data_IF_748519443561
#
_entry.id   IF_748519443561
#
_cell.length_a   1.000
_cell.length_b   1.000
_cell.length_c   1.000
_cell.angle_alpha   90.00
_cell.angle_beta   90.00
_cell.angle_gamma   90.00
#
_symmetry.space_group_name_H-M   'P 1'
#
loop_
_entity.id
_entity.type
_entity.pdbx_description
1 polymer ?
#
# COMPACT_ATOMS: atom_id res chain seq x y z
N UNK A 1 2.44 29.16 9.25
CA UNK A 1 2.75 28.05 8.87
C UNK A 1 2.00 26.87 9.96
N UNK A 2 0.96 25.87 9.52
CA UNK A 2 0.67 25.02 10.45
C UNK A 2 1.67 24.05 10.17
N UNK A 3 1.48 23.05 11.50
CA UNK A 3 2.35 21.88 11.93
C UNK A 3 1.50 21.29 12.15
N UNK A 4 2.32 19.83 11.55
CA UNK A 4 1.63 18.20 12.27
C UNK A 4 3.30 17.73 12.81
N UNK A 5 2.72 17.05 13.86
CA UNK A 5 3.10 15.83 14.69
C UNK A 5 3.81 14.59 13.57
N UNK A 6 5.21 14.57 13.87
CA UNK A 6 5.94 13.58 13.05
C UNK A 6 5.81 12.67 13.73
N UNK A 7 5.71 12.39 15.28
CA UNK A 7 6.49 11.71 15.94
C UNK A 7 8.36 11.44 16.76
N UNK A 8 8.61 12.56 16.14
CA UNK A 8 10.38 12.97 15.73
C UNK A 8 10.14 14.69 16.50
N UNK A 9 9.47 15.63 16.33
CA UNK A 9 9.63 16.75 16.05
C UNK A 9 7.95 17.41 15.31
N UNK A 10 7.88 18.62 14.80
CA UNK A 10 7.00 19.48 14.20
C UNK A 10 7.04 19.35 12.56
N UNK A 11 6.83 19.22 11.66
CA UNK A 11 6.70 19.34 10.35
C UNK A 11 5.86 20.51 9.64
N UNK A 12 6.40 20.86 8.63
CA UNK A 12 5.38 22.21 8.27
C UNK A 12 4.38 21.06 7.26
N UNK A 13 2.90 21.28 7.19
CA UNK A 13 1.77 20.77 7.25
C UNK A 13 1.69 20.44 5.75
N UNK A 14 2.15 21.65 4.60
CA UNK A 14 2.80 21.44 3.41
C UNK A 14 3.43 20.32 2.89
N UNK A 15 4.59 19.99 3.85
CA UNK A 15 5.38 18.92 3.31
C UNK A 15 4.37 17.60 3.78
N UNK A 16 3.47 17.29 4.64
CA UNK A 16 2.82 16.33 4.79
C UNK A 16 1.58 16.02 3.66
N UNK A 17 1.29 17.23 3.22
CA UNK A 17 0.49 16.92 2.07
C UNK A 17 1.10 16.79 0.56
N UNK A 18 2.25 17.19 0.62
CA UNK A 18 2.90 16.78 -0.87
C UNK A 18 3.59 15.66 -0.92
N UNK A 19 3.95 15.05 0.71
CA UNK A 19 4.41 13.52 0.79
C UNK A 19 2.85 12.69 0.25
N UNK A 20 2.16 13.03 1.29
CA UNK A 20 0.22 12.34 0.70
C UNK A 20 0.30 12.70 -0.99
N UNK A 21 0.34 13.52 -1.62
CA UNK A 21 -0.12 13.62 -3.05
C UNK A 21 0.93 12.26 -3.99
N UNK A 22 1.36 11.90 -3.43
CA UNK A 22 2.19 11.09 -4.72
C UNK A 22 1.30 9.78 -4.01
N UNK A 23 0.71 10.01 -3.26
CA UNK A 23 -0.30 8.23 -3.01
C UNK A 23 -1.15 8.87 -4.09
N UNK A 24 -1.46 9.56 -4.40
CA UNK A 24 -2.70 9.59 -5.69
C UNK A 24 -2.63 9.14 -7.02
N UNK A 25 -1.36 9.06 -7.26
CA UNK A 25 -0.81 8.34 -8.39
C UNK A 25 -0.63 6.98 -8.40
N UNK A 26 -0.40 5.94 -6.92
CA UNK A 26 0.10 4.99 -7.10
C UNK A 26 -1.11 3.76 -8.05
N UNK A 27 -2.66 3.88 -7.84
CA UNK A 27 -2.84 2.89 -8.47
C UNK A 27 -4.16 3.12 -9.34
N UNK A 28 -3.64 4.46 -10.07
CA UNK A 28 -4.25 4.96 -11.35
C UNK A 28 -3.83 3.99 -12.51
N UNK A 29 -2.55 3.56 -12.62
CA UNK A 29 -1.95 3.04 -14.28
C UNK A 29 -2.55 1.63 -14.68
N UNK A 30 -3.24 0.79 -14.04
CA UNK A 30 -4.14 -0.45 -14.03
C UNK A 30 -5.43 -0.19 -13.85
N UNK A 31 -6.25 0.59 -12.90
CA UNK A 31 -7.29 0.66 -12.83
C UNK A 31 -8.27 1.81 -13.90
N UNK A 32 -7.66 2.85 -13.88
CA UNK A 32 -8.17 3.96 -14.25
C UNK A 32 -9.19 4.10 -15.83
N UNK A 33 -8.36 3.39 -17.24
CA UNK A 33 -8.64 3.21 -18.05
C UNK A 33 -9.44 1.91 -18.00
N UNK A 34 -9.93 0.92 -17.45
CA UNK A 34 -11.01 -0.37 -17.20
C UNK A 34 -12.19 0.34 -17.69
N UNK A 35 -12.91 1.29 -17.49
CA UNK A 35 -14.19 1.41 -17.57
C UNK A 35 -14.34 1.95 -19.35
N UNK A 36 -13.28 1.74 -20.02
CA UNK A 36 -13.69 2.64 -21.06
C UNK A 36 -13.15 1.48 -22.26
N UNK A 37 -12.66 0.53 -22.21
CA UNK A 37 -11.75 -0.46 -22.96
C UNK A 37 -13.23 -0.88 -23.51
N UNK A 38 -14.10 -1.36 -23.39
CA UNK A 38 -15.35 -1.68 -24.61
C UNK A 38 -15.67 -0.37 -25.74
N UNK A 39 -15.56 0.75 -25.15
CA UNK A 39 -15.61 1.78 -26.09
C UNK A 39 -14.30 2.16 -27.07
N UNK A 40 -13.25 1.38 -26.37
CA UNK A 40 -12.13 1.65 -27.72
C UNK A 40 -12.12 0.19 -28.15
N UNK A 41 -12.95 -0.87 -27.79
CA UNK A 41 -13.38 -1.95 -28.95
C UNK A 41 -14.56 -1.33 -30.30
N UNK A 42 -15.05 -0.51 -29.45
CA UNK A 42 -15.96 -0.05 -30.68
C UNK A 42 -14.84 0.73 -31.70
N UNK A 43 -14.30 1.76 -31.33
CA UNK A 43 -13.58 2.61 -31.98
C UNK A 43 -12.48 2.26 -32.77
N UNK A 44 -11.74 1.23 -32.15
CA UNK A 44 -10.71 0.45 -32.95
C UNK A 44 -11.16 -1.31 -33.88
N UNK A 45 -12.27 -0.90 -34.38
CA UNK A 45 -12.84 -2.46 -35.22
C UNK A 45 -11.64 -3.46 -36.01
N UNK A 46 -10.43 -2.93 -35.70
CA UNK A 46 -9.37 -4.07 -36.26
C UNK A 46 -8.85 -4.64 -35.67
N UNK A 47 -8.74 -4.23 -33.87
CA UNK A 47 -8.24 -4.46 -33.22
C UNK A 47 -8.69 -5.70 -31.88
N UNK A 48 -7.78 -6.72 -31.74
CA UNK A 48 -8.08 -7.91 -30.53
C UNK A 48 -8.65 -7.73 -29.70
N UNK A 49 -8.99 -8.14 -28.80
CA UNK A 49 -9.62 -7.99 -27.33
C UNK A 49 -8.76 -7.84 -26.29
N UNK A 50 -7.44 -8.90 -27.09
CA UNK A 50 -6.32 -8.80 -26.04
C UNK A 50 -5.34 -7.47 -26.33
N UNK A 51 -5.20 -6.83 -27.26
CA UNK A 51 -4.80 -5.97 -27.25
C UNK A 51 -5.67 -4.42 -26.74
N UNK A 52 -6.63 -4.41 -26.71
CA UNK A 52 -7.30 -3.62 -25.44
C UNK A 52 -6.66 -3.93 -24.28
N UNK A 53 -7.08 -5.23 -23.64
CA UNK A 53 -6.58 -5.71 -22.60
C UNK A 53 -5.37 -5.49 -22.08
N UNK A 54 -4.19 -5.19 -22.77
CA UNK A 54 -2.84 -4.71 -22.78
C UNK A 54 -2.62 -3.51 -22.24
N UNK A 55 -3.50 -2.41 -22.44
CA UNK A 55 -3.20 -1.43 -21.88
C UNK A 55 -4.13 -1.26 -20.43
N UNK A 56 -4.01 -2.42 -20.19
CA UNK A 56 -3.92 -2.29 -18.21
C UNK A 56 -2.96 -3.25 -17.80
N UNK A 57 -2.94 -4.43 -18.69
CA UNK A 57 -2.06 -5.11 -17.82
C UNK A 57 -0.47 -4.43 -18.36
N UNK A 58 0.21 -4.13 -19.11
CA UNK A 58 1.43 -3.72 -19.48
C UNK A 58 1.64 -2.41 -18.41
N UNK A 59 1.33 -1.48 -18.21
CA UNK A 59 1.72 -0.78 -17.28
C UNK A 59 2.10 -1.60 -15.60
N UNK A 60 1.21 -2.16 -15.36
CA UNK A 60 1.40 -3.16 -14.39
C UNK A 60 2.60 -3.82 -14.36
N UNK A 61 2.34 -4.56 -15.41
CA UNK A 61 3.94 -5.54 -16.00
C UNK A 61 5.27 -4.94 -15.90
N UNK A 62 5.72 -3.74 -16.36
CA UNK A 62 6.67 -2.85 -16.67
C UNK A 62 6.83 -2.21 -15.95
N UNK A 63 5.99 -1.67 -14.41
CA UNK A 63 6.22 -1.14 -13.25
C UNK A 63 6.98 -2.65 -12.34
N UNK A 64 7.40 -3.36 -12.74
CA UNK A 64 7.78 -4.33 -11.68
C UNK A 64 9.21 -3.86 -11.80
N UNK A 65 9.95 -4.12 -13.22
CA UNK A 65 11.44 -3.93 -12.65
C UNK A 65 11.96 -2.42 -12.72
N UNK A 66 11.19 -1.27 -12.98
CA UNK A 66 11.25 -0.11 -12.41
C UNK A 66 11.17 0.11 -10.97
N UNK A 67 10.50 -0.58 -10.31
CA UNK A 67 10.16 -0.51 -8.85
C UNK A 67 11.44 -0.77 -8.22
N UNK A 68 11.93 -2.28 -8.87
CA UNK A 68 13.67 -3.16 -8.33
C UNK A 68 14.76 -1.56 -8.56
N UNK A 69 14.46 -1.57 -10.18
CA UNK A 69 15.37 -0.29 -10.29
C UNK A 69 15.41 0.86 -8.97
N UNK A 70 14.15 1.80 -9.01
CA UNK A 70 14.28 2.81 -8.09
C UNK A 70 14.93 2.14 -6.75
N UNK A 71 14.39 1.05 -6.23
CA UNK A 71 14.64 0.91 -4.93
C UNK A 71 16.43 0.62 -4.98
N UNK A 72 17.03 0.07 -5.88
CA UNK A 72 18.52 0.20 -5.59
C UNK A 72 19.32 1.32 -5.92
N UNK A 73 18.72 2.40 -6.99
CA UNK A 73 19.42 3.56 -7.21
C UNK A 73 19.10 4.67 -6.37
N UNK A 74 18.08 4.66 -5.74
CA UNK A 74 17.06 5.17 -4.74
C UNK A 74 18.27 5.44 -3.46
N UNK A 75 19.05 6.87 -3.07
CA UNK A 75 19.86 6.97 -2.13
C UNK A 75 18.94 8.48 -1.68
N UNK A 76 19.69 8.42 -0.04
CA UNK A 76 18.60 9.74 0.61
C UNK A 76 18.66 11.36 -0.87
N UNK A 77 20.47 11.19 -1.11
CA UNK A 77 20.64 12.38 -1.56
C UNK A 77 19.56 12.33 -3.53
N UNK A 78 19.28 11.73 -3.87
CA UNK A 78 18.53 11.45 -4.95
C UNK A 78 17.41 11.09 -5.43
N UNK A 79 16.64 10.60 -4.21
CA UNK A 79 15.15 10.29 -4.62
C UNK A 79 14.60 11.19 -4.80
N UNK A 80 14.22 12.69 -4.36
CA UNK A 80 13.53 13.90 -5.09
C UNK A 80 13.46 14.06 -6.26
N UNK A 81 14.88 14.00 -6.82
CA UNK A 81 15.18 13.93 -8.35
C UNK A 81 14.48 12.30 -9.33
N UNK A 82 14.65 11.19 -8.52
CA UNK A 82 14.29 10.18 -9.35
C UNK A 82 12.49 10.18 -9.30
N UNK A 83 12.39 10.62 -8.26
CA UNK A 83 10.45 11.26 -7.87
C UNK A 83 10.49 12.24 -9.09
N UNK A 84 11.09 13.50 -8.98
CA UNK A 84 10.93 14.00 -10.11
C UNK A 84 10.76 13.63 -11.72
N UNK A 85 11.42 12.85 -11.54
CA UNK A 85 11.90 12.01 -12.78
C UNK A 85 10.27 10.96 -13.46
N UNK A 86 10.15 10.26 -12.65
CA UNK A 86 9.01 9.08 -12.64
C UNK A 86 7.56 10.35 -13.01
N UNK A 87 7.06 11.25 -11.77
CA UNK A 87 6.07 12.30 -11.55
C UNK A 87 6.16 13.08 -13.44
N UNK A 88 7.33 13.14 -14.03
CA UNK A 88 7.47 14.38 -14.90
C UNK A 88 7.10 13.50 -16.00
N UNK A 89 7.87 11.71 -16.12
CA UNK A 89 7.46 11.06 -17.24
C UNK A 89 5.94 10.31 -17.30
N UNK A 90 5.31 10.22 -16.16
CA UNK A 90 3.44 10.19 -16.03
C UNK A 90 2.77 10.78 -16.49
N UNK A 91 3.12 12.37 -15.95
CA UNK A 91 2.96 13.32 -16.75
C UNK A 91 2.40 13.31 -18.33
N UNK A 92 4.21 13.28 -18.85
CA UNK A 92 4.12 13.34 -20.43
C UNK A 92 3.33 12.27 -20.56
N UNK A 93 3.40 11.09 -20.28
CA UNK A 93 2.72 9.82 -21.03
C UNK A 93 1.22 10.26 -20.76
N UNK A 94 0.44 10.94 -19.68
CA UNK A 94 -0.76 11.37 -20.05
C UNK A 94 -1.36 12.42 -20.88
N UNK A 95 -0.57 13.46 -21.38
CA UNK A 95 -0.33 14.65 -22.19
C UNK A 95 -0.18 13.74 -23.50
N UNK A 96 0.49 12.79 -23.72
CA UNK A 96 0.89 12.11 -24.94
C UNK A 96 -0.06 11.43 -25.49
N UNK A 97 -1.32 10.84 -24.50
CA UNK A 97 -2.33 9.84 -24.48
C UNK A 97 -3.78 10.46 -25.74
N UNK A 98 -3.51 11.86 -25.10
CA UNK A 98 -4.73 12.87 -25.82
C UNK A 98 -4.19 12.98 -27.82
N UNK A 99 -2.46 12.70 -28.32
CA UNK A 99 -2.26 12.51 -29.60
C UNK A 99 -2.37 11.06 -30.14
N UNK A 100 -2.47 10.23 -29.22
CA UNK A 100 -2.78 8.94 -29.53
C UNK A 100 -4.09 8.32 -30.20
N UNK A 101 -3.96 8.25 -32.09
CA UNK A 101 -4.82 8.02 -32.69
C UNK A 101 -4.64 6.63 -32.98
N UNK A 102 -3.83 5.58 -32.67
CA UNK A 102 -3.70 4.34 -33.04
C UNK A 102 -3.46 3.46 -31.44
N UNK A 103 -4.16 2.33 -31.48
CA UNK A 103 -3.76 1.07 -30.73
C UNK A 103 -2.54 0.40 -30.09
N UNK A 104 -1.63 0.91 -31.15
CA UNK A 104 -0.33 0.46 -31.31
C UNK A 104 0.99 1.38 -30.41
N UNK A 105 0.64 2.84 -30.57
CA UNK A 105 0.77 4.07 -29.61
C UNK A 105 -0.23 4.28 -27.93
N UNK A 106 -1.22 3.45 -28.34
CA UNK A 106 -1.81 3.51 -26.85
C UNK A 106 -0.96 2.84 -25.93
N UNK A 107 -0.59 1.52 -26.38
CA UNK A 107 0.20 0.35 -25.96
C UNK A 107 1.56 0.95 -25.46
N UNK A 108 2.14 1.70 -26.50
CA UNK A 108 3.81 1.95 -26.28
C UNK A 108 3.68 3.18 -24.92
N UNK A 109 2.72 3.93 -25.27
CA UNK A 109 2.26 4.62 -23.90
C UNK A 109 2.10 4.15 -22.80
N UNK A 110 1.30 3.27 -22.76
CA UNK A 110 0.91 2.31 -21.53
C UNK A 110 1.84 1.74 -20.98
N UNK A 111 3.29 1.24 -21.66
CA UNK A 111 4.83 0.99 -21.43
C UNK A 111 5.15 2.15 -20.70
N UNK A 112 5.64 3.40 -21.00
CA UNK A 112 6.19 4.44 -20.94
C UNK A 112 5.28 4.43 -19.17
N UNK A 113 4.14 4.47 -19.37
CA UNK A 113 3.13 4.52 -18.04
C UNK A 113 3.70 4.04 -16.89
N UNK A 114 4.21 2.27 -17.09
CA UNK A 114 4.45 1.79 -16.27
C UNK A 114 6.10 2.10 -15.39
N UNK A 115 7.09 2.47 -16.82
CA UNK A 115 8.75 3.29 -16.15
C UNK A 115 8.40 4.22 -15.55
N UNK A 116 7.04 5.55 -15.68
CA UNK A 116 7.03 6.65 -14.38
C UNK A 116 6.32 5.92 -13.61
N UNK A 117 5.26 4.72 -13.17
CA UNK A 117 4.43 4.31 -12.23
C UNK A 117 6.44 3.48 -11.17
N UNK A 118 6.61 2.91 -11.89
CA UNK A 118 7.79 1.98 -11.01
C UNK A 118 8.85 2.98 -10.53
N UNK A 119 9.28 4.01 -11.33
CA UNK A 119 10.20 4.88 -10.23
C UNK A 119 9.77 5.49 -8.84
N UNK A 120 7.89 5.90 -9.29
CA UNK A 120 7.37 6.81 -7.89
C UNK A 120 7.22 5.71 -6.89
N UNK A 121 6.16 4.44 -6.99
CA UNK A 121 5.22 4.14 -6.02
C UNK A 121 6.01 3.53 -4.91
N UNK A 122 7.56 3.77 -4.80
CA UNK A 122 8.32 2.42 -3.28
C UNK A 122 8.34 4.25 -2.63
N UNK A 123 8.31 5.09 -3.29
CA UNK A 123 9.15 6.51 -3.09
C UNK A 123 7.95 7.05 -2.10
N UNK A 124 6.27 6.47 -2.37
CA UNK A 124 5.56 7.17 -1.58
C UNK A 124 5.25 6.85 -0.23
N UNK A 125 5.61 5.63 0.13
CA UNK A 125 5.68 4.65 1.82
C UNK A 125 6.92 5.09 2.18
N UNK A 126 8.19 5.07 1.09
CA UNK A 126 9.52 4.86 2.33
C UNK A 126 9.75 6.68 2.38
N UNK A 127 8.89 7.53 1.70
CA UNK A 127 9.18 8.76 2.07
C UNK A 127 8.15 9.06 3.80
N UNK A 128 7.23 8.52 3.35
CA UNK A 128 6.59 8.29 5.26
C UNK A 128 7.26 7.59 6.09
N UNK A 129 7.85 6.70 5.89
CA UNK A 129 9.16 6.03 6.72
C UNK A 129 9.74 6.61 6.98
N UNK A 130 10.78 7.78 6.57
CA UNK A 130 11.52 8.57 6.46
C UNK A 130 11.05 10.06 7.67
N UNK A 131 10.42 10.56 7.17
CA UNK A 131 9.71 11.54 8.16
C UNK A 131 8.91 11.34 9.37
N UNK A 132 8.54 10.28 9.71
CA UNK A 132 7.02 9.64 10.08
C UNK A 132 7.86 8.61 11.34
N UNK A 133 7.13 8.70 12.07
CA UNK A 133 7.56 7.40 13.30
C UNK A 133 6.35 6.92 14.42
N UNK A 134 6.16 5.98 14.78
CA UNK A 134 5.42 5.42 15.39
C UNK A 134 3.91 5.27 15.01
N UNK A 135 3.07 5.86 16.16
CA UNK A 135 1.80 6.13 15.69
C UNK A 135 1.54 7.04 14.44
N UNK A 136 2.32 7.82 14.77
CA UNK A 136 2.15 8.99 13.23
C UNK A 136 2.93 8.66 12.20
N UNK A 137 3.24 7.71 12.23
CA UNK A 137 3.70 6.62 10.58
C UNK A 137 2.52 5.59 10.13
N UNK A 138 2.35 4.98 11.06
CA UNK A 138 1.31 4.51 10.89
C UNK A 138 -0.22 4.88 10.44
N UNK A 139 -0.20 5.93 10.75
CA UNK A 139 -1.53 7.11 10.38
C UNK A 139 -1.02 7.48 9.44
N UNK A 140 -0.30 8.09 8.92
CA UNK A 140 0.16 8.51 7.40
C UNK A 140 0.22 7.25 6.35
N UNK A 141 0.56 6.23 7.02
CA UNK A 141 0.70 5.21 5.69
C UNK A 141 -1.10 4.40 5.37
N UNK A 142 -1.95 4.89 6.57
CA UNK A 142 -3.11 4.47 6.59
C UNK A 142 -3.72 5.40 5.73
N UNK A 143 -3.30 6.65 5.66
CA UNK A 143 -4.31 7.99 4.70
C UNK A 143 -3.41 7.33 3.52
N UNK A 144 -2.33 7.14 3.22
CA UNK A 144 -1.50 6.68 2.07
C UNK A 144 -2.23 5.86 1.25
N UNK A 145 -2.61 4.89 2.21
CA UNK A 145 -3.52 3.94 1.48
C UNK A 145 -5.12 4.16 0.77
N UNK A 146 -5.84 5.07 1.91
CA UNK A 146 -7.13 5.44 1.75
C UNK A 146 -6.87 6.45 0.47
N UNK A 147 -5.91 7.26 0.30
CA UNK A 147 -5.72 8.12 -0.96
C UNK A 147 -5.80 7.38 -1.95
N UNK A 148 -4.62 6.42 -1.90
CA UNK A 148 -4.76 5.56 -3.25
C UNK A 148 -6.19 5.20 -3.43
N UNK A 149 -6.59 4.54 -2.97
CA UNK A 149 -7.51 3.93 -3.13
C UNK A 149 -9.27 5.11 -3.56
N UNK A 150 -9.34 5.98 -2.93
CA UNK A 150 -10.18 7.32 -2.97
C UNK A 150 -9.93 7.17 -4.80
N UNK A 151 -8.44 7.45 -5.71
CA UNK A 151 -8.34 8.45 -6.18
C UNK A 151 -8.98 6.99 -7.04
N UNK A 152 -8.57 5.65 -7.06
CA UNK A 152 -9.07 5.35 -7.73
C UNK A 152 -10.39 4.87 -8.42
N UNK A 153 -11.83 5.05 -6.82
CA UNK A 153 -13.27 5.63 -7.32
C UNK A 153 -13.33 6.98 -7.89
N UNK A 154 -12.66 7.94 -7.74
CA UNK A 154 -13.01 8.82 -8.41
C UNK A 154 -12.51 9.04 -9.80
N UNK A 155 -11.22 8.48 -10.29
CA UNK A 155 -10.78 8.04 -11.77
C UNK A 155 -12.13 6.97 -12.45
N UNK A 156 -12.04 5.99 -12.09
CA UNK A 156 -13.07 4.96 -12.25
C UNK A 156 -14.47 6.02 -12.59
N UNK A 157 -14.55 6.40 -11.87
CA UNK A 157 -16.41 7.79 -12.25
C UNK A 157 -16.36 8.47 -13.04
N UNK A 158 -14.92 9.06 -13.20
CA UNK A 158 -14.69 10.05 -13.95
C UNK A 158 -14.92 9.84 -15.52
N UNK A 159 -13.55 8.72 -15.62
CA UNK A 159 -13.33 8.20 -16.61
C UNK A 159 -14.44 8.08 -17.71
N UNK A 160 -15.45 6.59 -16.71
CA UNK A 160 -16.56 6.49 -17.18
C UNK A 160 -17.85 7.49 -17.74
N UNK A 161 -17.55 8.56 -16.95
CA UNK A 161 -18.76 9.80 -17.36
C UNK A 161 -18.39 10.73 -18.71
N UNK A 162 -16.78 10.61 -18.53
CA UNK A 162 -16.35 11.85 -19.64
C UNK A 162 -16.20 10.60 -20.90
N UNK A 163 -15.71 9.60 -21.04
CA UNK A 163 -15.74 8.62 -22.03
C UNK A 163 -16.69 8.49 -23.22
N UNK A 164 -18.09 8.86 -22.01
CA UNK A 164 -18.87 8.83 -22.93
C UNK A 164 -19.41 10.42 -23.98
N UNK A 165 -18.77 11.59 -23.61
CA UNK A 165 -18.35 12.46 -24.20
C UNK A 165 -17.23 12.13 -25.47
N UNK A 166 -15.99 12.25 -25.05
CA UNK A 166 -15.25 11.56 -26.01
C UNK A 166 -13.77 10.90 -25.01
N UNK A 167 -13.57 9.83 -25.71
CA UNK A 167 -12.81 8.58 -25.31
C UNK A 167 -11.66 9.45 -24.89
N UNK A 168 -10.75 10.02 -25.40
CA UNK A 168 -9.62 10.64 -25.44
C UNK A 168 -9.60 11.72 -24.24
N UNK A 169 -10.65 12.03 -23.69
CA UNK A 169 -10.88 13.14 -22.25
C UNK A 169 -10.84 11.90 -21.35
N UNK A 170 -10.82 10.86 -21.15
CA UNK A 170 -10.60 9.76 -20.45
C UNK A 170 -9.28 9.79 -19.83
N UNK A 171 -8.13 9.85 -20.97
CA UNK A 171 -7.13 9.88 -20.07
C UNK A 171 -6.29 11.39 -19.41
N UNK A 172 -7.33 12.07 -19.58
CA UNK A 172 -7.38 13.53 -18.33
C UNK A 172 -6.90 12.86 -16.95
N UNK A 173 -7.19 11.65 -16.48
CA UNK A 173 -7.08 10.96 -15.19
C UNK A 173 -5.58 11.06 -14.70
N UNK A 174 -4.72 10.76 -16.10
CA UNK A 174 -3.00 10.59 -16.06
C UNK A 174 -2.53 11.78 -15.97
N UNK A 175 -3.44 13.11 -16.07
CA UNK A 175 -2.51 14.29 -15.31
C UNK A 175 -2.62 15.18 -13.90
N UNK A 176 -2.90 13.55 -13.46
CA UNK A 176 -3.26 14.12 -11.70
C UNK A 176 -1.71 13.54 -11.15
N UNK A 177 -0.78 13.24 -11.98
CA UNK A 177 0.64 13.32 -11.43
C UNK A 177 1.70 14.78 -11.36
N UNK A 178 0.63 15.76 -11.93
CA UNK A 178 1.13 17.22 -12.13
C UNK A 178 1.26 17.79 -10.51
N UNK A 179 0.10 17.38 -9.46
CA UNK A 179 -0.30 18.02 -8.32
C UNK A 179 0.89 17.60 -7.66
N UNK A 180 1.40 16.23 -7.31
CA UNK A 180 2.77 15.89 -6.67
C UNK A 180 4.06 16.91 -7.39
N UNK A 181 3.80 16.62 -8.87
CA UNK A 181 5.23 17.38 -9.12
C UNK A 181 5.11 18.71 -8.92
N UNK A 182 4.44 19.53 -8.94
CA UNK A 182 4.37 21.01 -8.50
C UNK A 182 4.50 21.20 -7.05
N UNK A 183 4.10 20.06 -6.19
CA UNK A 183 4.38 19.63 -4.71
C UNK A 183 6.36 19.47 -4.64
N UNK A 184 6.82 19.49 -5.05
CA UNK A 184 8.06 18.37 -5.20
C UNK A 184 9.16 19.62 -4.32
N UNK A 185 9.20 20.83 -4.53
CA UNK A 185 9.96 21.78 -3.70
C UNK A 185 9.40 21.44 -1.75
N UNK A 186 8.40 21.14 -1.66
CA UNK A 186 8.18 20.86 -0.50
C UNK A 186 8.50 19.51 0.44
N UNK A 187 8.71 18.75 -0.62
CA UNK A 187 9.12 17.47 -0.01
C UNK A 187 10.56 17.53 -0.43
N UNK A 188 11.17 18.72 -0.29
CA UNK A 188 12.88 18.46 -0.43
C UNK A 188 13.29 18.22 1.51
N UNK A 189 14.38 17.42 1.47
CA UNK A 189 14.69 17.18 2.60
C UNK A 189 15.36 18.55 2.86
N UNK A 190 15.89 19.33 2.64
CA UNK A 190 16.52 21.11 2.76
C UNK A 190 15.20 21.79 3.20
N UNK A 191 14.14 21.41 2.43
CA UNK A 191 12.55 22.68 2.69
C UNK A 191 12.14 22.18 4.46
N UNK A 192 12.09 20.63 4.15
CA UNK A 192 11.56 19.93 5.50
C UNK A 192 12.20 19.89 7.18
N UNK A 193 14.17 19.98 6.82
CA UNK A 193 14.88 20.50 8.24
C UNK A 193 14.89 21.60 8.34
N UNK A 194 14.95 22.86 7.27
CA UNK A 194 15.02 24.28 8.00
C UNK A 194 14.18 24.82 8.43
N UNK A 195 12.70 23.68 8.23
CA UNK A 195 11.22 24.30 8.93
C UNK A 195 11.20 23.27 9.73
N UNK A 196 11.63 22.57 10.43
CA UNK A 196 11.51 21.35 11.43
C UNK A 196 11.41 22.50 12.51
N UNK A 197 9.97 21.98 13.49
CA UNK A 197 10.11 22.49 14.81
C UNK A 197 10.71 21.15 15.98
N UNK A 198 11.85 21.37 16.24
CA UNK A 198 12.07 20.00 17.41
C UNK A 198 11.35 20.34 18.73
N UNK A 199 10.53 19.41 19.07
CA UNK A 199 9.77 19.56 20.32
C UNK A 199 10.73 19.03 21.17
N UNK A 200 11.19 20.01 22.29
CA UNK A 200 11.99 19.71 23.65
C UNK A 200 11.23 18.81 24.49
N UNK A 201 12.05 17.82 24.79
CA UNK A 201 11.61 16.56 24.93
C UNK A 201 10.44 16.88 26.33
N UNK A 202 9.84 16.19 26.81
CA UNK A 202 8.87 16.24 27.72
C UNK A 202 9.63 16.77 28.73
N UNK A 203 9.18 17.34 30.28
CA UNK A 203 10.60 17.69 30.93
C UNK A 203 10.50 17.01 31.72
N UNK A 204 12.10 16.31 32.15
CA UNK A 204 12.37 15.29 32.58
C UNK A 204 11.75 15.07 33.87
N UNK A 205 10.88 14.31 34.24
CA UNK A 205 10.37 14.15 35.99
C UNK A 205 11.63 13.43 36.65
N UNK A 206 12.18 14.13 37.33
CA UNK A 206 13.36 13.35 38.04
C UNK A 206 13.17 12.22 38.49
N UNK A 207 13.36 10.99 38.23
CA UNK A 207 13.73 9.79 39.29
C UNK A 207 14.42 10.65 40.94
N UNK A 208 13.33 10.16 41.79
CA UNK A 208 13.50 10.67 42.61
C UNK A 208 14.64 10.35 43.44
N UNK A 209 16.05 10.18 42.47
CA UNK A 209 17.49 10.43 43.02
C UNK A 209 18.54 10.65 42.08
N UNK A 210 19.06 11.74 42.00
CA UNK A 210 19.99 11.94 41.28
C UNK A 210 21.15 11.21 40.90
N UNK A 211 21.27 11.12 39.56
CA UNK A 211 22.64 10.33 38.75
C UNK A 211 23.31 10.14 40.09
N UNK A 212 24.26 9.33 40.49
CA UNK A 212 25.24 8.94 41.04
C UNK A 212 26.90 9.53 40.25
N UNK A 213 26.65 8.84 39.46
CA UNK A 213 28.15 8.90 38.49
C UNK A 213 27.92 9.26 37.13
N UNK A 214 29.52 10.22 36.80
CA UNK A 214 29.95 10.83 35.25
C UNK A 214 28.88 9.36 34.47
N UNK A 215 29.45 8.47 34.41
CA UNK A 215 28.43 7.28 33.45
C UNK A 215 27.22 7.44 33.10
N UNK A 216 26.32 7.48 34.77
CA UNK A 216 25.30 7.35 34.16
C UNK A 216 24.47 9.30 33.34
N UNK A 217 25.54 10.04 34.06
CA UNK A 217 25.42 11.52 32.95
C UNK A 217 25.36 11.20 31.68
N UNK A 218 26.54 10.71 31.37
CA UNK A 218 26.79 10.45 29.70
C UNK A 218 25.80 9.53 29.27
N UNK A 219 24.75 8.48 29.93
CA UNK A 219 24.52 7.22 29.29
C UNK A 219 22.67 8.27 29.12
N UNK A 220 22.49 9.29 30.10
CA UNK A 220 21.25 10.07 30.11
C UNK A 220 21.42 11.15 29.25
N UNK A 221 22.44 12.11 28.71
CA UNK A 221 23.39 12.84 27.42
C UNK A 221 23.10 12.29 26.16
N UNK A 222 23.38 10.55 26.18
CA UNK A 222 23.98 9.55 25.26
C UNK A 222 22.41 9.45 24.39
N UNK A 223 20.89 9.63 25.56
CA UNK A 223 20.16 9.42 25.28
C UNK A 223 19.02 10.21 24.37
N UNK A 224 19.92 11.80 24.31
CA UNK A 224 19.28 12.86 23.91
C UNK A 224 19.11 12.89 22.21
N UNK A 225 19.80 12.21 21.39
CA UNK A 225 19.73 11.99 19.93
C UNK A 225 18.46 10.50 20.01
N UNK A 226 16.69 11.29 19.21
CA UNK A 226 16.02 10.43 18.79
C UNK A 226 16.46 9.67 17.65
N UNK A 227 17.23 8.47 18.16
CA UNK A 227 17.74 7.35 17.28
C UNK A 227 16.35 6.83 16.63
N UNK A 228 16.22 7.15 15.19
CA UNK A 228 14.93 5.99 14.88
C UNK A 228 15.94 4.61 15.35
N UNK A 229 14.16 4.49 15.90
CA UNK A 229 14.44 2.99 17.18
C UNK A 229 14.08 1.62 15.64
N UNK A 230 15.15 1.93 14.84
CA UNK A 230 16.07 0.66 13.85
C UNK A 230 15.82 -0.27 14.70
N UNK A 231 14.95 -1.24 14.81
CA UNK A 231 15.17 -2.91 15.68
C UNK A 231 16.05 -3.61 14.83
N UNK A 232 17.56 -3.43 15.15
CA UNK A 232 18.65 -3.98 14.25
C UNK A 232 18.57 -5.57 14.44
N UNK A 233 17.85 -5.98 13.77
CA UNK A 233 17.91 -7.32 13.01
C UNK A 233 18.95 -7.89 12.28
N UNK A 234 19.86 -8.47 12.92
CA UNK A 234 21.03 -9.29 12.34
C UNK A 234 20.92 -9.99 11.38
N UNK A 235 20.99 -9.25 10.36
CA UNK A 235 21.54 -10.08 8.93
C UNK A 235 20.49 -11.43 8.62
N UNK A 236 20.87 -12.38 8.76
CA UNK A 236 19.43 -13.38 8.30
C UNK A 236 18.31 -13.77 8.75
N UNK A 237 17.89 -12.74 10.28
CA UNK A 237 16.88 -12.36 10.49
C UNK A 237 15.89 -11.23 10.17
N UNK A 238 16.58 -10.50 9.38
CA UNK A 238 16.09 -9.22 8.79
C UNK A 238 15.56 -9.84 7.29
N UNK A 239 16.33 -10.91 6.83
CA UNK A 239 15.53 -10.93 5.32
C UNK A 239 14.60 -12.47 5.43
N UNK A 240 14.72 -12.61 6.29
CA UNK A 240 13.44 -13.67 6.77
C UNK A 240 12.15 -13.23 7.44
N UNK A 241 12.30 -12.32 7.87
CA UNK A 241 11.02 -11.50 8.40
C UNK A 241 10.47 -10.65 6.98
N UNK A 242 11.38 -10.11 6.71
CA UNK A 242 11.03 -9.22 5.03
C UNK A 242 10.28 -10.37 3.94
N UNK A 243 10.47 -11.77 4.22
CA UNK A 243 10.39 -12.69 3.29
C UNK A 243 8.63 -13.15 3.11
N UNK A 244 8.68 -13.07 5.10
CA UNK A 244 7.41 -13.56 6.22
C UNK A 244 6.56 -12.50 5.42
N UNK A 245 6.61 -11.10 5.88
CA UNK A 245 5.76 -10.02 5.34
C UNK A 245 5.43 -10.09 3.71
N UNK A 246 6.53 -10.01 2.62
CA UNK A 246 6.41 -9.82 1.52
C UNK A 246 5.36 -11.76 0.60
N UNK A 247 5.99 -12.68 1.74
CA UNK A 247 4.84 -13.78 1.27
C UNK A 247 3.33 -12.80 2.06
N UNK A 248 2.90 -12.78 3.22
CA UNK A 248 1.69 -12.54 3.46
C UNK A 248 1.00 -11.56 2.58
N UNK A 249 1.89 -10.49 2.10
CA UNK A 249 1.40 -9.61 1.00
C UNK A 249 0.84 -9.91 -0.23
N UNK A 250 2.12 -10.92 -0.42
CA UNK A 250 1.31 -11.33 -1.73
C UNK A 250 0.40 -12.13 -1.63
N UNK A 251 0.13 -13.16 -0.44
CA UNK A 251 -1.11 -14.05 -1.01
C UNK A 251 -2.44 -13.01 -0.28
N UNK A 252 -2.42 -12.18 0.64
CA UNK A 252 -3.62 -11.00 0.10
C UNK A 252 -3.80 -10.34 -0.35
N UNK A 253 -3.10 -9.85 -1.21
CA UNK A 253 -3.44 -8.92 -2.47
C UNK A 253 -3.63 -10.12 -3.50
N UNK A 254 -2.78 -11.01 -3.60
CA UNK A 254 -3.38 -12.22 -4.70
C UNK A 254 -4.93 -12.64 -4.40
N UNK A 255 -5.61 -12.82 -3.59
CA UNK A 255 -6.43 -14.06 -2.89
C UNK A 255 -7.73 -12.53 -2.99
N UNK A 256 -7.38 -10.80 -2.46
CA UNK A 256 -8.35 -10.22 -2.99
C UNK A 256 -8.69 -9.42 -4.19
N UNK A 257 -7.79 -9.28 -5.19
CA UNK A 257 -7.57 -8.83 -6.11
C UNK A 257 -8.69 -9.91 -7.43
N UNK A 258 -8.78 -11.04 -6.39
CA UNK A 258 -10.09 -11.86 -7.60
C UNK A 258 -11.41 -10.81 -7.92
N UNK A 259 -11.50 -9.97 -7.22
CA UNK A 259 -12.67 -9.10 -7.26
C UNK A 259 -12.47 -8.25 -8.09
N UNK A 260 -10.97 -7.56 -8.85
CA UNK A 260 -10.88 -6.66 -10.14
C UNK A 260 -11.02 -7.88 -11.30
N UNK A 261 -10.82 -9.31 -11.05
CA UNK A 261 -11.19 -10.15 -12.51
C UNK A 261 -11.51 -10.81 -12.85
N UNK A 262 -12.48 -11.60 -11.66
CA UNK A 262 -13.67 -12.13 -11.37
C UNK A 262 -15.03 -11.76 -11.03
N UNK A 263 -14.89 -11.14 -10.40
CA UNK A 263 -16.42 -10.72 -10.09
C UNK A 263 -17.53 -10.08 -11.39
N UNK A 264 -16.74 -9.27 -12.51
CA UNK A 264 -17.43 -9.27 -13.38
C UNK A 264 -18.07 -10.07 -14.20
N UNK A 265 -17.43 -11.19 -14.39
CA UNK A 265 -17.97 -12.95 -14.70
C UNK A 265 -18.78 -13.42 -13.97
N UNK A 266 -18.72 -13.18 -12.74
CA UNK A 266 -19.49 -13.95 -11.47
C UNK A 266 -20.81 -13.28 -11.62
N UNK A 267 -21.05 -12.06 -11.48
CA UNK A 267 -22.01 -10.95 -11.78
C UNK A 267 -22.84 -11.21 -13.21
N UNK A 268 -22.30 -11.23 -14.35
CA UNK A 268 -22.69 -11.20 -15.71
C UNK A 268 -23.63 -12.52 -15.71
N UNK A 269 -23.01 -13.95 -14.88
CA UNK A 269 -23.55 -15.29 -14.89
C UNK A 269 -24.55 -15.30 -14.23
N UNK A 270 -24.62 -14.51 -13.24
CA UNK A 270 -25.97 -14.12 -12.59
C UNK A 270 -26.78 -12.86 -12.65
N UNK A 271 -26.96 -12.82 -14.11
CA UNK A 271 -27.53 -11.66 -14.88
C UNK A 271 -27.86 -10.27 -13.87
N UNK A 272 -26.43 -10.10 -13.62
CA UNK A 272 -26.20 -8.60 -13.23
C UNK A 272 -25.49 -7.74 -13.99
N UNK A 273 -25.93 -6.45 -14.51
CA UNK A 273 -25.56 -5.76 -15.06
C UNK A 273 -23.93 -5.50 -14.73
N UNK A 274 -23.36 -4.85 -16.33
CA UNK A 274 -22.13 -3.92 -15.93
C UNK A 274 -22.31 -2.97 -15.02
N UNK A 275 -23.49 -2.25 -14.72
CA UNK A 275 -23.50 -1.04 -13.86
C UNK A 275 -22.93 -1.24 -12.61
N UNK A 276 -24.13 -2.80 -12.28
CA UNK A 276 -23.64 -3.48 -10.79
C UNK A 276 -22.54 -4.04 -10.60
N UNK A 277 -21.71 -4.93 -11.51
CA UNK A 277 -20.12 -4.49 -11.59
C UNK A 277 -19.38 -3.37 -11.03
N UNK A 278 -19.60 -2.33 -11.39
CA UNK A 278 -18.92 -1.00 -11.26
C UNK A 278 -19.01 -0.44 -9.88
N UNK A 279 -20.67 -0.69 -9.27
CA UNK A 279 -20.70 -0.34 -8.14
C UNK A 279 -20.31 -1.04 -7.19
N UNK A 280 -20.30 -2.25 -7.29
CA UNK A 280 -19.49 -3.50 -6.39
C UNK A 280 -18.16 -3.03 -6.22
N UNK A 281 -17.40 -3.24 -7.55
CA UNK A 281 -16.02 -2.75 -7.77
C UNK A 281 -15.92 -1.07 -6.82
N UNK A 282 -16.40 -0.54 -7.03
CA UNK A 282 -16.22 0.68 -6.42
C UNK A 282 -16.66 0.73 -4.63
N UNK A 283 -17.36 0.08 -4.14
CA UNK A 283 -17.92 -0.43 -2.75
C UNK A 283 -16.87 -1.36 -1.95
N UNK A 284 -15.95 -1.80 -2.58
CA UNK A 284 -14.50 -2.62 -2.35
C UNK A 284 -13.69 -1.62 -2.18
N UNK A 285 -13.19 -0.36 -2.77
CA UNK A 285 -12.56 0.45 -2.94
C UNK A 285 -12.82 1.34 -1.46
N UNK A 286 -14.26 1.99 -1.22
CA UNK A 286 -14.59 3.01 -0.60
C UNK A 286 -14.36 2.40 1.04
N UNK A 287 -14.27 0.64 1.14
CA UNK A 287 -14.45 0.05 2.41
C UNK A 287 -12.94 0.14 2.80
N UNK A 288 -12.16 0.04 1.57
CA UNK A 288 -11.11 -0.30 1.86
C UNK A 288 -10.15 1.22 2.01
N UNK A 289 -11.13 1.99 1.75
CA UNK A 289 -10.51 3.85 1.75
C UNK A 289 -10.98 4.22 3.24
N UNK A 290 -12.09 4.08 4.10
CA UNK A 290 -12.60 4.24 4.93
C UNK A 290 -11.76 3.35 6.18
N UNK A 291 -12.01 2.25 6.03
CA UNK A 291 -10.57 1.27 7.23
C UNK A 291 -9.39 2.02 7.31
N UNK A 292 -9.02 2.37 5.92
CA UNK A 292 -7.49 3.21 6.06
C UNK A 292 -7.71 4.38 6.74
N UNK A 293 -8.33 4.92 6.69
CA UNK A 293 -8.54 6.38 7.52
C UNK A 293 -8.77 5.93 8.79
N UNK A 294 -9.64 4.71 9.22
CA UNK A 294 -9.73 4.71 10.86
C UNK A 294 -8.86 3.45 11.34
N UNK A 295 -7.55 3.35 10.80
CA UNK A 295 -6.77 2.51 10.94
C UNK A 295 -6.29 2.50 12.47
N UNK A 296 -5.42 3.43 13.14
CA UNK A 296 -5.41 3.60 13.96
C UNK A 296 -6.59 3.21 15.02
N UNK A 297 -8.14 3.98 14.89
CA UNK A 297 -8.68 3.68 15.72
C UNK A 297 -9.33 1.93 16.15
N UNK A 298 -9.11 1.43 14.69
CA UNK A 298 -8.81 -0.06 14.75
C UNK A 298 -7.95 -0.61 15.38
N UNK A 299 -6.54 -0.43 15.56
CA UNK A 299 -5.56 -0.89 16.40
C UNK A 299 -5.65 -0.59 17.69
N UNK A 300 -6.62 0.64 17.89
CA UNK A 300 -6.59 1.09 19.45
C UNK A 300 -7.53 -0.19 20.02
N UNK A 301 -8.60 -0.42 19.00
CA UNK A 301 -9.90 -1.69 19.66
C UNK A 301 -9.18 -3.06 19.73
N UNK A 302 -9.01 -3.31 18.56
CA UNK A 302 -8.12 -4.79 18.29
C UNK A 302 -6.88 -4.81 18.72
N UNK A 303 -5.87 -4.01 19.22
CA UNK A 303 -4.60 -3.99 19.43
C UNK A 303 -3.38 -5.14 18.70
N UNK A 304 -3.39 -6.33 19.50
CA UNK A 304 -2.59 -7.73 18.97
C UNK A 304 -3.15 -8.37 18.03
N UNK A 305 -4.41 -8.22 17.82
CA UNK A 305 -5.22 -9.32 17.12
C UNK A 305 -5.59 -8.46 15.70
N UNK A 306 -5.37 -7.07 15.61
CA UNK A 306 -6.00 -6.01 14.24
C UNK A 306 -5.64 -6.93 12.71
N UNK A 307 -4.25 -7.74 12.67
CA UNK A 307 -4.34 -8.41 11.84
C UNK A 307 -4.84 -9.57 11.23
N UNK A 308 -5.16 -10.23 12.35
CA UNK A 308 -6.25 -11.35 12.70
C UNK A 308 -7.40 -10.96 12.31
N UNK A 309 -7.81 -10.56 13.20
CA UNK A 309 -9.32 -9.64 12.84
C UNK A 309 -9.47 -9.33 11.20
N UNK A 310 -8.58 -8.57 10.94
CA UNK A 310 -8.77 -8.38 9.06
C UNK A 310 -8.42 -8.95 8.41
N UNK A 311 -7.49 -10.09 8.50
CA UNK A 311 -7.50 -11.43 7.40
C UNK A 311 -8.52 -12.01 7.63
N UNK A 312 -9.87 -12.23 9.11
CA UNK A 312 -11.27 -13.13 9.02
C UNK A 312 -11.77 -12.48 8.52
N UNK A 313 -11.86 -11.02 8.42
CA UNK A 313 -13.10 -9.92 7.82
C UNK A 313 -12.80 -9.89 6.13
N UNK A 314 -11.61 -10.05 5.69
CA UNK A 314 -11.18 -9.90 3.99
C UNK A 314 -12.02 -11.77 3.58
N UNK A 315 -11.69 -12.93 4.54
CA UNK A 315 -12.13 -14.11 4.37
C UNK A 315 -13.79 -14.25 4.23
N UNK A 316 -14.57 -13.42 5.30
CA UNK A 316 -15.86 -13.26 5.22
C UNK A 316 -16.67 -12.87 4.24
N UNK A 317 -15.98 -11.93 3.75
CA UNK A 317 -16.19 -11.52 2.49
C UNK A 317 -16.23 -12.02 1.16
N UNK A 318 -15.11 -13.17 0.77
CA UNK A 318 -14.81 -13.93 -0.25
C UNK A 318 -15.53 -15.20 -0.17
N UNK A 319 -16.22 -15.51 0.94
CA UNK A 319 -16.94 -16.92 1.35
C UNK A 319 -18.66 -15.69 0.79
N UNK A 320 -18.65 -14.66 1.22
CA UNK A 320 -20.38 -14.11 0.98
C UNK A 320 -20.00 -13.87 -0.28
N UNK A 321 -19.16 -13.77 -1.34
CA UNK A 321 -19.46 -13.77 -2.92
C UNK A 321 -19.52 -14.95 -3.92
N UNK A 322 -18.71 -15.94 -2.53
CA UNK A 322 -19.03 -17.16 -3.67
C UNK A 322 -19.90 -18.45 -2.98
N UNK A 323 -20.63 -17.66 -2.17
CA UNK A 323 -21.58 -18.77 -1.67
C UNK A 323 -23.11 -18.05 -1.97
N UNK A 324 -23.48 -16.74 -2.24
CA UNK A 324 -24.53 -15.81 -1.66
C UNK A 324 -24.24 -15.41 -3.20
N UNK A 325 -25.49 -15.76 -4.24
CA UNK A 325 -25.50 -15.16 -5.80
C UNK A 325 -26.51 -13.78 -5.82
N UNK A 326 -26.71 -13.01 -5.14
CA UNK A 326 -27.63 -11.96 -5.32
C UNK A 326 -26.87 -10.65 -5.34
N UNK A 327 -27.76 -9.41 -5.61
CA UNK A 327 -26.77 -8.21 -6.27
C UNK A 327 -26.45 -7.81 -5.11
N UNK A 328 -27.13 -7.99 -3.76
CA UNK A 328 -26.86 -7.23 -2.18
C UNK A 328 -25.84 -8.22 -2.01
N UNK A 329 -25.81 -9.29 -2.05
CA UNK A 329 -24.75 -10.25 -1.00
C UNK A 329 -23.43 -9.93 -1.94
N UNK A 330 -23.04 -9.38 -3.14
CA UNK A 330 -21.76 -9.09 -4.03
C UNK A 330 -21.25 -8.03 -3.49
N UNK A 331 -22.11 -6.80 -3.23
CA UNK A 331 -22.12 -5.59 -2.77
C UNK A 331 -21.69 -5.54 -1.34
N UNK A 332 -22.36 -6.35 -0.28
CA UNK A 332 -21.72 -6.11 1.10
C UNK A 332 -20.29 -7.39 1.26
N UNK A 333 -20.46 -8.58 0.34
CA UNK A 333 -19.54 -9.80 0.35
C UNK A 333 -17.67 -8.26 0.08
N UNK A 334 -17.93 -7.58 -1.34
CA UNK A 334 -16.80 -6.72 -2.00
C UNK A 334 -16.44 -5.76 -0.99
N UNK A 335 -17.25 -5.23 0.19
CA UNK A 335 -17.46 -4.07 1.18
C UNK A 335 -16.82 -4.80 2.38
N UNK A 336 -17.21 -5.62 3.11
CA UNK A 336 -16.53 -6.97 4.18
C UNK A 336 -14.59 -7.13 3.79
N UNK A 337 -15.06 -7.08 2.48
CA UNK A 337 -13.37 -7.93 1.97
C UNK A 337 -12.31 -6.50 1.84
N UNK A 338 -13.45 -5.62 1.21
CA UNK A 338 -12.59 -4.19 1.34
C UNK A 338 -12.04 -3.67 2.94
N UNK A 339 -12.66 -3.56 3.81
CA UNK A 339 -12.80 -3.12 5.43
C UNK A 339 -11.56 -4.11 5.53
N UNK A 340 -11.35 -5.70 5.48
CA UNK A 340 -10.36 -6.16 5.59
C UNK A 340 -8.88 -6.14 5.12
N UNK A 341 -8.97 -5.73 3.47
CA UNK A 341 -7.15 -5.48 2.65
C UNK A 341 -7.10 -4.27 3.13
N UNK A 342 -8.39 -3.59 3.75
CA UNK A 342 -7.82 -1.75 3.43
C UNK A 342 -6.91 -1.73 5.21
N UNK A 343 -7.31 -2.27 6.47
CA UNK A 343 -6.66 -2.54 7.31
C UNK A 343 -4.75 -3.10 7.33
N UNK A 344 -5.19 -4.46 6.35
CA UNK A 344 -4.11 -5.12 6.13
C UNK A 344 -2.76 -4.84 5.41
N UNK A 345 -3.27 -3.79 4.03
CA UNK A 345 -1.92 -3.15 3.44
C UNK A 345 -1.36 -2.31 4.42
N UNK A 346 -1.52 -0.90 4.92
CA UNK A 346 -0.94 0.09 5.35
C UNK A 346 -0.31 -0.82 6.78
N UNK A 347 -0.40 -1.34 7.48
CA UNK A 347 0.06 -2.59 8.70
C UNK A 347 1.12 -3.18 8.06
N UNK A 348 1.15 -4.29 6.86
CA UNK A 348 2.53 -4.39 5.75
C UNK A 348 3.47 -3.15 5.88
N UNK A 349 2.83 -2.42 5.63
CA UNK A 349 4.16 -1.35 4.96
C UNK A 349 4.46 -0.57 6.41
N UNK A 350 4.03 -0.37 7.14
CA UNK A 350 4.64 -0.48 8.59
C UNK A 350 5.36 -1.69 8.84
N UNK A 351 5.43 -2.45 9.12
CA UNK A 351 6.13 -3.97 9.57
C UNK A 351 7.09 -3.79 8.45
N UNK A 352 7.31 -3.36 7.42
CA UNK A 352 8.26 -2.94 6.56
C UNK A 352 8.82 -1.86 6.87
N UNK A 353 8.14 -1.16 7.28
CA UNK A 353 9.21 0.61 7.64
C UNK A 353 10.31 0.00 9.32
N UNK A 354 9.67 -0.99 10.36
CA UNK A 354 10.43 -0.98 11.21
C UNK A 354 11.34 -2.27 10.55
N UNK A 355 11.46 -3.28 9.49
CA UNK A 355 12.90 -3.91 9.08
C UNK A 355 13.46 -3.35 8.09
N UNK A 356 13.69 -2.32 7.59
CA UNK A 356 14.50 -1.64 6.92
C UNK A 356 15.50 -1.30 8.16
N UNK A 357 16.91 -1.51 7.54
CA UNK A 357 18.02 -1.50 8.94
C UNK A 357 18.01 0.06 8.44
N UNK A 358 17.85 0.69 7.87
CA UNK A 358 18.13 2.64 7.88
C UNK A 358 17.04 2.53 6.93
N UNK A 359 16.63 4.45 6.83
CA UNK A 359 16.18 5.26 6.55
C UNK A 359 16.06 5.21 5.51
N UNK A 360 17.81 5.10 4.97
CA UNK A 360 18.51 5.39 3.54
C UNK A 360 17.97 3.75 2.54
N UNK A 361 17.83 2.84 3.38
CA UNK A 361 17.54 1.81 2.48
C UNK A 361 16.09 1.22 2.62
N UNK A 362 15.08 2.29 3.46
CA UNK A 362 13.46 2.23 3.23
C UNK A 362 12.92 1.68 1.71
N UNK A 363 13.50 2.70 0.76
CA UNK A 363 13.25 2.50 -0.45
C UNK A 363 13.24 1.21 -1.49
N UNK A 364 14.52 0.95 -0.77
CA UNK A 364 14.79 -0.79 -1.38
C UNK A 364 13.81 -2.04 -0.86
N UNK A 365 13.71 -1.83 0.15
CA UNK A 365 12.68 -2.72 1.42
C UNK A 365 11.10 -2.38 0.65
N UNK A 366 10.97 -1.63 0.68
CA UNK A 366 9.16 -0.89 -0.16
C UNK A 366 9.09 -1.23 -2.03
N UNK A 367 10.76 -1.52 -2.09
CA UNK A 367 10.18 -1.74 -3.64
C UNK A 367 10.14 -3.33 -3.79
N UNK A 368 10.97 -3.83 -2.69
CA UNK A 368 11.02 -5.38 -2.79
C UNK A 368 9.03 -5.93 -2.76
N UNK A 369 8.65 -5.32 -1.64
CA UNK A 369 7.57 -5.45 -0.93
C UNK A 369 6.73 -5.37 -2.17
N UNK A 370 6.51 -3.88 -2.69
CA UNK A 370 5.51 -3.94 -4.03
C UNK A 370 5.85 -4.57 -4.90
N UNK A 371 7.01 -5.20 -5.30
CA UNK A 371 7.42 -5.97 -6.57
C UNK A 371 6.69 -7.06 -6.33
N UNK A 372 6.49 -7.78 -5.26
CA UNK A 372 6.03 -8.98 -4.35
C UNK A 372 4.16 -8.89 -4.75
N UNK A 373 3.74 -7.61 -4.02
CA UNK A 373 2.16 -7.14 -4.43
C UNK A 373 1.75 -7.31 -5.67
N UNK A 374 2.63 -6.19 -6.80
CA UNK A 374 2.42 -6.41 -8.47
C UNK A 374 2.61 -8.20 -9.15
N UNK A 375 3.89 -8.56 -8.51
CA UNK A 375 3.57 -10.01 -8.66
C UNK A 375 1.94 -10.78 -8.65
N UNK A 376 1.87 -10.67 -6.93
CA UNK A 376 0.46 -11.45 -6.77
C UNK A 376 -0.61 -10.76 -7.54
N UNK A 377 -0.74 -9.45 -7.97
CA UNK A 377 -1.88 -9.10 -8.84
C UNK A 377 -1.61 -9.88 -10.34
N UNK A 378 -0.51 -9.84 -10.80
CA UNK A 378 -0.39 -10.19 -12.42
C UNK A 378 -0.64 -11.66 -11.94
N UNK A 379 -0.86 -12.38 -11.00
CA UNK A 379 -0.56 -13.62 -10.85
C UNK A 379 -2.19 -14.22 -11.27
N UNK A 380 -3.09 -13.59 -10.48
CA UNK A 380 -4.30 -13.99 -10.64
C UNK A 380 -4.91 -14.61 -11.21
N UNK A 381 -5.37 -14.20 -12.21
CA UNK A 381 -5.63 -15.01 -13.61
C UNK A 381 -5.13 -16.34 -13.76
N UNK A 382 -3.39 -16.66 -13.75
CA UNK A 382 -2.94 -17.68 -14.13
C UNK A 382 -2.50 -18.77 -12.70
N UNK A 383 -3.04 -18.22 -11.96
CA UNK A 383 -3.31 -19.45 -9.94
C UNK A 383 -4.72 -19.99 -10.57
N UNK A 384 -5.53 -18.82 -10.69
CA UNK A 384 -7.11 -19.62 -10.33
C UNK A 384 -7.58 -20.37 -11.77
N UNK A 385 -6.59 -19.90 -13.17
CA UNK A 385 -7.32 -20.81 -14.05
C UNK A 385 -6.56 -22.28 -13.68
N UNK A 386 -5.25 -22.50 -13.41
CA UNK A 386 -4.85 -23.60 -13.14
C UNK A 386 -5.34 -24.58 -12.11
N UNK A 387 -5.77 -23.59 -10.88
CA UNK A 387 -6.50 -24.25 -9.81
C UNK A 387 -7.98 -24.77 -10.63
N UNK A 388 -8.29 -23.97 -11.45
CA UNK A 388 -9.85 -24.45 -12.17
C UNK A 388 -9.42 -25.65 -12.68
N UNK A 389 -8.47 -26.00 -13.76
CA UNK A 389 -8.19 -27.14 -14.19
C UNK A 389 -7.98 -28.21 -12.70
N UNK A 390 -6.92 -28.08 -12.19
CA UNK A 390 -6.63 -29.23 -11.08
C UNK A 390 -7.57 -29.51 -10.52
N UNK A 391 -8.84 -28.57 -10.28
CA UNK A 391 -9.79 -29.07 -9.38
C UNK A 391 -11.18 -29.70 -10.28
N UNK A 392 -10.88 -29.54 -11.58
CA UNK A 392 -12.07 -30.38 -12.84
C UNK A 392 -13.37 -28.89 -12.67
N UNK A 393 -12.83 -27.69 -12.14
CA UNK A 393 -13.59 -26.55 -11.89
C UNK A 393 -14.20 -25.78 -13.47
N UNK A 394 -13.98 -26.18 -14.62
CA UNK A 394 -13.50 -25.07 -15.89
C UNK A 394 -15.12 -24.55 -16.03
N UNK A 395 -16.15 -24.37 -15.15
CA UNK A 395 -17.79 -24.44 -15.77
C UNK A 395 -17.72 -23.31 -14.49
N UNK A 396 -17.35 -23.66 -13.53
CA UNK A 396 -17.51 -22.92 -12.12
C UNK A 396 -17.05 -21.55 -12.01
N UNK A 397 -17.94 -20.70 -12.01
CA UNK A 397 -17.52 -18.89 -11.72
C UNK A 397 -17.15 -18.76 -10.52
N UNK A 398 -18.23 -19.61 -9.28
CA UNK A 398 -18.23 -19.02 -8.04
C UNK A 398 -16.48 -19.86 -7.58
N UNK A 399 -15.93 -20.55 -8.10
CA UNK A 399 -14.61 -21.74 -7.54
C UNK A 399 -13.69 -20.58 -7.23
N UNK A 400 -13.38 -19.52 -8.18
CA UNK A 400 -12.50 -18.04 -7.65
C UNK A 400 -12.37 -17.51 -6.50
N UNK A 401 -13.94 -17.04 -5.97
CA UNK A 401 -14.03 -16.73 -4.43
C UNK A 401 -13.40 -18.10 -3.46
N UNK A 402 -14.67 -18.77 -4.06
CA UNK A 402 -14.62 -19.75 -3.14
C UNK A 402 -13.21 -20.23 -2.14
N UNK A 403 -12.62 -20.63 -3.56
CA UNK A 403 -10.88 -21.19 -3.28
C UNK A 403 -10.15 -20.00 -2.49
N UNK A 404 -10.15 -19.28 -3.40
CA UNK A 404 -9.12 -17.75 -2.68
C UNK A 404 -9.92 -17.46 -1.28
N UNK A 405 -11.03 -17.98 -1.19
CA UNK A 405 -11.91 -17.83 0.62
C UNK A 405 -11.02 -19.04 1.77
N UNK A 406 -11.06 -20.30 0.93
CA UNK A 406 -9.89 -21.12 1.53
C UNK A 406 -8.46 -21.32 1.31
N UNK A 407 -8.02 -20.40 0.45
CA UNK A 407 -6.61 -19.69 1.02
C UNK A 407 -6.67 -18.87 1.82
N UNK A 408 -7.57 -17.95 2.02
CA UNK A 408 -7.29 -16.70 3.58
C UNK A 408 -7.66 -17.87 4.45
N UNK A 409 -8.60 -18.84 4.33
CA UNK A 409 -8.43 -19.40 5.60
C UNK A 409 -7.59 -20.30 6.16
N UNK A 410 -6.77 -20.88 5.60
CA UNK A 410 -5.52 -21.17 5.76
C UNK A 410 -4.58 -20.08 6.19
N UNK A 411 -4.13 -18.80 5.61
CA UNK A 411 -3.59 -17.86 6.00
C UNK A 411 -3.86 -17.50 7.39
N UNK A 412 -5.22 -17.96 7.86
CA UNK A 412 -5.55 -17.64 9.18
C UNK A 412 -5.61 -18.10 10.20
N UNK A 413 -5.70 -19.81 9.53
CA UNK A 413 -5.08 -20.55 10.70
C UNK A 413 -3.55 -20.28 10.97
N UNK A 414 -2.76 -20.12 10.08
CA UNK A 414 -1.72 -20.14 9.94
C UNK A 414 -1.25 -18.76 10.96
N UNK A 415 -2.02 -17.84 10.63
CA UNK A 415 -1.42 -16.61 11.82
C UNK A 415 -2.54 -16.66 12.76
N UNK A 416 -3.13 -17.50 13.35
CA UNK A 416 -3.87 -17.45 14.86
C UNK A 416 -2.30 -18.89 15.46
N UNK A 417 -2.12 -19.34 14.61
CA UNK A 417 -1.26 -20.42 15.27
C UNK A 417 0.30 -19.49 15.62
N UNK A 418 0.65 -18.48 14.72
CA UNK A 418 1.70 -17.79 14.98
C UNK A 418 1.48 -16.57 15.15
N UNK A 419 0.45 -16.30 16.17
CA UNK A 419 -0.17 -15.15 16.36
C UNK A 419 1.21 -14.45 17.49
N UNK A 420 2.14 -14.28 17.79
CA UNK A 420 3.10 -13.70 18.87
C UNK A 420 4.14 -13.47 17.63
N UNK A 421 4.44 -13.96 16.46
CA UNK A 421 5.05 -13.68 15.89
C UNK A 421 5.39 -12.05 15.16
N UNK A 422 5.79 -11.69 14.59
CA UNK A 422 6.27 -10.25 14.26
C UNK A 422 5.11 -9.58 13.09
N UNK A 423 5.04 -10.69 12.31
CA UNK A 423 4.36 -10.80 11.13
C UNK A 423 3.06 -10.53 11.64
N UNK A 424 2.52 -11.27 12.12
CA UNK A 424 0.37 -11.11 12.70
C UNK A 424 0.36 -10.14 14.22
N UNK A 425 1.83 -10.05 14.94
CA UNK A 425 1.60 -9.32 16.27
C UNK A 425 1.86 -7.89 15.94
N UNK A 426 0.28 -6.64 15.84
CA UNK A 426 0.22 -5.38 15.88
C UNK A 426 0.58 -5.29 17.55
N UNK A 427 1.98 -4.37 17.73
CA UNK A 427 1.36 -4.37 19.17
C UNK A 427 2.05 -2.11 19.46
N UNK A 428 0.49 -2.24 19.97
CA UNK A 428 0.02 -0.26 20.01
C UNK A 428 0.90 0.19 21.20
N UNK A 429 1.38 -0.57 21.67
CA UNK A 429 2.42 0.47 23.17
C UNK A 429 3.73 0.56 22.02
N UNK A 430 4.33 -0.33 21.28
CA UNK A 430 5.41 0.55 20.65
C UNK A 430 5.18 1.63 19.91
N UNK A 431 4.17 2.31 20.04
CA UNK A 431 3.57 3.50 18.87
C UNK A 431 3.52 4.76 19.87
N UNK A 432 3.55 4.54 21.64
CA UNK A 432 3.27 5.53 22.18
C UNK A 432 4.51 5.31 22.88
N UNK A 433 5.68 4.75 22.82
CA UNK A 433 6.60 5.11 23.12
C UNK A 433 8.19 4.42 22.69
N UNK A 434 8.88 5.24 22.03
CA UNK A 434 9.96 4.74 21.54
C UNK A 434 11.34 3.97 22.76
N UNK A 435 10.96 4.50 24.27
CA UNK A 435 11.82 3.66 25.08
C UNK A 435 11.69 2.62 26.02
N UNK A 436 10.19 2.43 25.89
CA UNK A 436 9.89 0.96 26.42
C UNK A 436 10.12 -0.08 25.68
N UNK A 437 10.13 0.01 24.52
CA UNK A 437 11.06 -1.14 24.05
C UNK A 437 12.62 -1.93 24.21
N UNK A 438 13.06 -0.61 24.82
CA UNK A 438 14.36 -0.65 24.74
C UNK A 438 14.56 -1.28 26.41
N UNK A 439 13.22 -0.77 26.96
CA UNK A 439 13.67 -1.79 28.76
C UNK A 439 13.24 -3.15 28.72
N UNK A 440 12.24 -3.19 27.57
CA UNK A 440 12.13 -4.67 28.12
C UNK A 440 12.57 -6.13 27.50
N UNK A 441 14.40 -5.97 26.91
CA UNK A 441 15.03 -6.53 26.60
C UNK A 441 16.78 -6.40 27.23
N UNK A 442 16.65 -5.64 28.40
CA UNK A 442 17.23 -6.11 29.22
C UNK A 442 17.23 -7.05 30.52
N UNK A 443 18.01 -8.03 30.46
CA UNK A 443 17.37 -9.24 31.54
C UNK A 443 17.77 -8.65 32.79
N UNK A 444 17.08 -9.06 33.44
CA UNK A 444 16.91 -8.98 34.49
C UNK A 444 18.22 -9.12 35.52
N UNK A 445 19.11 -8.26 36.39
CA UNK A 445 20.41 -8.64 36.81
C UNK A 445 20.03 -9.27 37.65
N UNK A 446 20.68 -10.94 37.88
CA UNK A 446 20.64 -12.32 38.94
C UNK A 446 20.91 -11.38 39.95
N UNK A 447 20.27 -11.77 40.89
CA UNK A 447 20.62 -11.23 42.23
C UNK A 447 21.86 -11.80 42.82
N UNK A 448 22.75 -11.03 43.43
CA UNK A 448 23.94 -11.16 44.47
C UNK A 448 23.72 -12.79 45.07
N UNK A 449 24.25 -13.93 44.71
CA UNK A 449 24.25 -14.80 45.77
C UNK A 449 25.04 -14.36 46.77
N UNK A 450 24.51 -14.13 47.86
CA UNK A 450 24.73 -14.27 49.38
C UNK A 450 25.07 -15.26 50.17
N UNK A 451 26.14 -14.86 49.71
CA UNK A 451 27.17 -16.29 51.38
C UNK A 451 27.56 -15.57 52.38
#
# INVERSE_FOLDING_TARGET
MKYVNSGCGKIPFISLVAILSISLTVNLPGLAISPIMGKLDEVFHHVTELEIQLLTVLPNLVTIPFILCSGKICTPKNQIAILALGLALYTLTGVLYFFATTIVQLIILSCLLGVGCGLVIPLAASLISQYFVGKQRTKQLGMKSSLSNFTVIFATLFVGWVAAINWHLAFIVYMIPVIPLCLIPFMTSKYIESNKIDVAPPPYTPLKEPPTSDDEVRKAVAIKKPTNVNFHFHGSKTLVLLASVMALYFVMTYATEVVSYYLPFTMEHYKLSTGDVGVATAMFFTSATISGFALTRIIAVFREKTMIVAILVAMIGLFICGFLHWYWSFIVGVFIMGLGYGVVQPVIYDKTSYIAPTSAKSTEYFAYLLTCNYIGISMVPFIVSAMRRLFDAQGDVDFSFVFNGFVVLAVLAFAIWKRREFVFKVDPDSYEHPASAAAADTPTPKAPDTK
#
